data_IF_744562010835
#
_entry.id   IF_744562010835
#
_cell.length_a   1.000
_cell.length_b   1.000
_cell.length_c   1.000
_cell.angle_alpha   90.00
_cell.angle_beta   90.00
_cell.angle_gamma   90.00
#
_symmetry.space_group_name_H-M   'P 1'
#
loop_
_entity.id
_entity.type
_entity.pdbx_description
1 polymer ?
#
# COMPACT_ATOMS: atom_id res chain seq x y z
N UNK A 1 32.19 5.82 60.74
CA UNK A 1 31.97 4.42 60.66
C UNK A 1 31.43 4.27 59.17
N UNK A 2 32.16 3.46 58.52
CA UNK A 2 32.62 3.03 57.33
C UNK A 2 31.86 1.77 57.44
N UNK A 3 30.79 1.13 57.01
CA UNK A 3 30.06 -0.08 57.02
C UNK A 3 30.73 -0.75 56.03
N UNK A 4 31.69 -1.45 55.77
CA UNK A 4 32.37 -2.58 54.94
C UNK A 4 31.69 -3.64 54.92
N UNK A 5 30.53 -3.48 53.75
CA UNK A 5 30.05 -4.41 53.89
C UNK A 5 31.14 -5.64 53.10
N UNK A 6 31.83 -6.86 53.77
CA UNK A 6 31.76 -7.66 53.25
C UNK A 6 31.15 -8.69 52.77
N UNK A 7 31.36 -8.20 51.10
CA UNK A 7 30.98 -9.14 50.21
C UNK A 7 31.82 -10.58 50.63
N UNK A 8 30.80 -11.35 51.38
CA UNK A 8 31.27 -12.48 51.38
C UNK A 8 31.11 -13.24 50.09
N UNK A 9 31.57 -13.78 49.45
CA UNK A 9 31.54 -14.65 48.12
C UNK A 9 30.83 -15.81 48.36
N UNK A 10 29.96 -16.34 47.89
CA UNK A 10 29.48 -17.60 48.06
C UNK A 10 30.29 -18.73 47.84
N UNK A 11 30.23 -19.80 48.19
CA UNK A 11 31.02 -20.87 48.73
C UNK A 11 31.49 -21.70 47.12
N UNK A 12 32.70 -21.58 46.65
CA UNK A 12 32.97 -22.09 45.43
C UNK A 12 33.32 -21.11 44.56
N UNK A 13 33.22 -19.65 44.95
CA UNK A 13 33.52 -18.63 43.66
C UNK A 13 35.16 -18.36 44.36
N UNK A 14 35.91 -17.67 43.20
CA UNK A 14 37.09 -16.81 43.88
C UNK A 14 36.83 -15.42 43.02
N UNK A 15 37.24 -14.82 44.35
CA UNK A 15 37.27 -13.18 44.13
C UNK A 15 37.53 -12.69 42.74
N UNK A 16 38.34 -13.34 41.53
CA UNK A 16 38.36 -13.22 40.36
C UNK A 16 37.41 -13.16 40.08
N UNK A 17 35.95 -14.23 40.25
CA UNK A 17 35.18 -14.88 39.22
C UNK A 17 33.58 -14.26 39.64
N UNK A 18 34.03 -12.84 40.66
CA UNK A 18 32.64 -12.73 41.69
C UNK A 18 31.57 -11.61 40.75
N UNK A 19 32.65 -11.10 39.08
CA UNK A 19 30.95 -10.25 38.68
C UNK A 19 31.28 -11.02 36.92
N UNK A 20 31.79 -11.95 37.13
CA UNK A 20 32.02 -13.21 35.98
C UNK A 20 30.39 -13.18 35.58
N UNK A 21 29.44 -13.47 36.71
CA UNK A 21 27.93 -13.89 36.29
C UNK A 21 27.58 -12.28 35.78
N UNK A 22 27.69 -11.44 35.91
CA UNK A 22 26.97 -9.87 35.70
C UNK A 22 27.49 -9.68 34.24
N UNK A 23 28.75 -9.97 34.14
CA UNK A 23 29.40 -9.51 32.57
C UNK A 23 28.80 -10.99 31.70
N UNK A 24 28.25 -12.40 32.11
CA UNK A 24 28.17 -12.84 31.29
C UNK A 24 26.65 -12.63 31.11
N UNK A 25 25.56 -12.41 31.72
CA UNK A 25 24.16 -11.77 31.72
C UNK A 25 24.52 -10.55 30.55
N UNK A 26 25.17 -9.79 31.18
CA UNK A 26 25.26 -8.43 29.92
C UNK A 26 25.34 -8.58 28.39
N UNK A 27 26.43 -9.92 28.45
CA UNK A 27 27.11 -10.43 26.90
C UNK A 27 25.86 -10.91 26.21
N UNK A 28 24.97 -11.98 27.25
CA UNK A 28 23.80 -12.66 26.91
C UNK A 28 22.57 -11.78 26.52
N UNK A 29 21.72 -10.69 27.13
CA UNK A 29 20.96 -9.78 27.39
C UNK A 29 21.44 -9.64 25.56
N UNK A 30 22.89 -8.82 25.18
CA UNK A 30 23.13 -7.84 24.05
C UNK A 30 22.89 -9.01 23.15
N UNK A 31 23.42 -10.36 23.33
CA UNK A 31 23.38 -11.08 21.85
C UNK A 31 22.06 -11.22 21.61
N UNK A 32 20.68 -11.31 22.65
CA UNK A 32 19.77 -11.69 22.31
C UNK A 32 19.19 -10.10 21.76
N UNK A 33 19.04 -9.56 21.97
CA UNK A 33 18.62 -8.38 21.42
C UNK A 33 19.25 -7.91 20.03
N UNK A 34 20.42 -8.28 19.92
CA UNK A 34 20.85 -8.31 18.42
C UNK A 34 20.11 -9.32 17.86
N UNK A 35 19.90 -10.35 18.28
CA UNK A 35 19.05 -11.62 17.38
C UNK A 35 17.43 -10.96 17.20
N UNK A 36 16.84 -10.18 17.89
CA UNK A 36 15.58 -10.15 18.08
C UNK A 36 15.54 -8.73 16.66
N UNK A 37 16.47 -7.81 17.29
CA UNK A 37 16.76 -6.44 16.23
C UNK A 37 16.76 -7.51 14.17
N UNK A 38 17.66 -8.17 14.29
CA UNK A 38 17.77 -8.85 12.90
C UNK A 38 16.79 -9.41 12.59
N UNK A 39 16.11 -9.81 13.10
CA UNK A 39 14.75 -10.81 13.32
C UNK A 39 13.49 -10.00 12.64
N UNK A 40 13.34 -8.85 13.60
CA UNK A 40 12.02 -8.44 13.43
C UNK A 40 12.37 -7.08 12.60
N UNK A 41 13.38 -6.54 11.66
CA UNK A 41 13.91 -5.60 10.60
C UNK A 41 13.99 -6.57 9.78
N UNK A 42 14.10 -8.23 9.36
CA UNK A 42 14.38 -8.34 8.40
C UNK A 42 12.51 -8.39 7.74
N UNK A 43 12.01 -9.26 8.32
CA UNK A 43 10.24 -9.46 7.73
C UNK A 43 10.36 -7.69 7.13
N UNK A 44 9.56 -6.58 7.78
CA UNK A 44 9.73 -5.48 7.38
C UNK A 44 10.21 -4.65 6.15
N UNK A 45 11.59 -5.21 6.17
CA UNK A 45 12.79 -4.76 5.07
C UNK A 45 12.20 -5.98 3.83
N UNK A 46 12.32 -6.80 4.12
CA UNK A 46 11.69 -7.69 2.94
C UNK A 46 10.40 -7.03 2.25
N UNK A 47 9.84 -7.07 2.92
CA UNK A 47 7.73 -6.51 2.79
C UNK A 47 8.30 -5.10 2.04
N UNK A 48 9.12 -4.25 2.44
CA UNK A 48 9.00 -3.04 1.62
C UNK A 48 9.98 -3.25 0.15
N UNK A 49 11.03 -4.25 0.36
CA UNK A 49 11.83 -4.67 -0.89
C UNK A 49 10.43 -5.28 -2.03
N UNK A 50 10.13 -6.35 -1.57
CA UNK A 50 8.79 -6.79 -2.47
C UNK A 50 8.05 -6.10 -2.86
N UNK A 51 7.46 -5.25 -2.40
CA UNK A 51 6.23 -4.29 -2.63
C UNK A 51 5.85 -4.29 -1.11
N UNK A 52 5.11 -3.49 -0.65
CA UNK A 52 4.34 -3.14 0.71
C UNK A 52 3.02 -3.72 0.04
N UNK A 53 2.00 -4.38 0.91
CA UNK A 53 0.56 -4.72 0.29
C UNK A 53 -0.12 -3.73 0.98
N UNK A 54 -0.68 -2.57 0.03
CA UNK A 54 -1.28 -1.80 0.16
C UNK A 54 -3.09 -2.25 -0.48
N UNK A 55 -2.79 -2.97 -1.37
CA UNK A 55 -4.10 -3.48 -1.45
C UNK A 55 -4.31 -4.70 -0.17
N UNK A 56 -5.61 -4.92 -0.10
CA UNK A 56 -6.42 -5.48 0.11
C UNK A 56 -6.08 -7.17 -0.35
N UNK A 57 -6.54 -8.41 0.29
CA UNK A 57 -6.80 -9.34 -0.65
C UNK A 57 -8.26 -9.55 -1.93
N UNK A 58 -9.11 -8.64 -1.38
CA UNK A 58 -9.99 -8.96 -2.28
C UNK A 58 -10.03 -7.77 -3.15
N UNK A 59 -9.04 -7.17 -3.22
CA UNK A 59 -8.86 -5.93 -4.29
C UNK A 59 -7.95 -6.52 -5.00
N UNK A 60 -6.85 -7.34 -4.74
CA UNK A 60 -6.08 -8.16 -5.17
C UNK A 60 -6.93 -8.97 -5.96
N UNK A 61 -8.07 -9.47 -5.93
CA UNK A 61 -8.64 -10.17 -6.69
C UNK A 61 -9.35 -9.60 -8.06
N UNK A 62 -9.66 -8.55 -7.57
CA UNK A 62 -10.10 -7.51 -8.36
C UNK A 62 -9.55 -7.25 -9.57
N UNK A 63 -8.48 -6.43 -9.30
CA UNK A 63 -7.37 -5.87 -9.88
C UNK A 63 -7.23 -7.07 -10.96
N UNK A 64 -6.78 -8.24 -10.35
CA UNK A 64 -5.99 -9.57 -11.15
C UNK A 64 -7.03 -9.64 -12.16
N UNK A 65 -8.29 -10.25 -12.08
CA UNK A 65 -9.75 -10.47 -12.58
C UNK A 65 -9.66 -8.93 -13.76
N UNK A 66 -9.53 -7.52 -13.52
CA UNK A 66 -9.69 -7.15 -14.58
C UNK A 66 -8.19 -6.66 -15.63
N UNK A 67 -6.85 -6.88 -14.98
CA UNK A 67 -5.72 -7.56 -15.50
C UNK A 67 -6.36 -8.61 -17.21
N UNK A 68 -6.76 -10.18 -16.45
CA UNK A 68 -7.03 -11.14 -16.65
C UNK A 68 -7.89 -10.91 -18.26
N UNK A 69 -9.09 -10.04 -18.18
CA UNK A 69 -10.25 -10.17 -19.06
C UNK A 69 -9.76 -8.84 -19.95
N UNK A 70 -8.78 -8.04 -19.48
CA UNK A 70 -9.05 -6.31 -20.02
C UNK A 70 -10.04 -5.81 -19.80
N UNK A 71 -10.65 -5.81 -18.97
CA UNK A 71 -11.63 -4.90 -18.80
C UNK A 71 -12.26 -4.17 -17.25
N UNK A 72 -12.71 -3.48 -17.16
CA UNK A 72 -12.53 -2.22 -15.72
C UNK A 72 -13.63 -2.83 -15.09
N UNK A 73 -14.87 -3.16 -15.56
CA UNK A 73 -15.95 -3.93 -15.27
C UNK A 73 -15.60 -5.54 -14.33
N UNK A 74 -14.78 -5.74 -14.26
CA UNK A 74 -14.25 -7.35 -14.26
C UNK A 74 -14.68 -7.34 -12.34
N UNK A 75 -14.82 -8.26 -11.82
CA UNK A 75 -15.47 -7.87 -10.27
C UNK A 75 -14.87 -9.57 -10.10
N UNK A 76 -13.73 -9.57 -8.75
CA UNK A 76 -13.40 -10.95 -8.16
C UNK A 76 -14.82 -10.94 -7.16
N UNK A 77 -15.70 -12.16 -6.99
CA UNK A 77 -16.80 -12.45 -6.28
C UNK A 77 -16.49 -13.33 -5.23
N UNK A 78 -15.84 -12.97 -4.18
CA UNK A 78 -14.97 -13.55 -2.79
C UNK A 78 -16.49 -13.72 -1.76
N UNK A 79 -16.66 -14.48 -0.97
CA UNK A 79 -16.89 -16.40 -1.46
C UNK A 79 -17.71 -16.16 -3.03
N UNK A 80 -16.87 -17.10 -4.28
CA UNK A 80 -17.68 -17.89 -5.05
C UNK A 80 -19.42 -17.88 -4.69
N UNK A 81 -20.42 -17.59 -5.30
CA UNK A 81 -21.93 -18.15 -5.20
C UNK A 81 -22.09 -19.49 -5.98
N UNK A 82 -22.32 -20.34 -4.90
CA UNK A 82 -22.58 -21.71 -5.17
C UNK A 82 -22.98 -21.89 -6.88
N UNK A 83 -23.69 -21.54 -6.94
CA UNK A 83 -25.11 -21.98 -7.94
C UNK A 83 -25.07 -20.92 -9.00
N UNK A 84 -23.96 -19.99 -9.50
CA UNK A 84 -23.31 -19.18 -9.87
C UNK A 84 -22.42 -19.54 -10.69
N UNK A 85 -22.36 -19.19 -12.87
CA UNK A 85 -21.41 -19.72 -13.72
C UNK A 85 -19.99 -19.05 -13.26
N UNK A 86 -19.05 -19.87 -13.52
CA UNK A 86 -17.98 -19.63 -13.40
C UNK A 86 -17.70 -18.55 -13.71
N UNK A 87 -16.73 -18.04 -12.82
CA UNK A 87 -16.26 -16.28 -12.94
C UNK A 87 -15.80 -15.71 -14.60
N UNK A 88 -15.00 -17.05 -15.51
CA UNK A 88 -14.24 -16.55 -16.45
C UNK A 88 -15.74 -16.75 -17.76
N UNK A 89 -17.06 -17.27 -17.62
CA UNK A 89 -17.91 -17.14 -18.54
C UNK A 89 -18.49 -15.60 -18.68
N UNK A 90 -18.21 -14.74 -17.42
CA UNK A 90 -18.99 -13.40 -17.73
C UNK A 90 -18.05 -12.53 -18.85
N UNK A 91 -16.90 -12.29 -18.80
CA UNK A 91 -15.98 -12.06 -19.31
C UNK A 91 -14.94 -12.39 -20.19
N UNK A 92 -15.05 -13.84 -20.89
CA UNK A 92 -14.68 -14.29 -21.63
C UNK A 92 -14.30 -13.91 -22.88
N UNK A 93 -15.33 -12.40 -23.45
CA UNK A 93 -15.07 -12.25 -25.10
C UNK A 93 -14.81 -10.98 -24.74
N UNK A 94 -13.97 -10.54 -23.75
CA UNK A 94 -13.28 -9.28 -23.23
C UNK A 94 -11.79 -8.99 -22.94
N UNK A 95 -11.31 -10.48 -22.64
CA UNK A 95 -10.45 -11.16 -23.10
C UNK A 95 -9.69 -11.20 -24.53
N UNK A 96 -8.53 -10.36 -23.82
CA UNK A 96 -7.52 -10.06 -25.64
C UNK A 96 -6.65 -11.96 -25.71
N UNK A 97 -6.68 -12.64 -24.38
CA UNK A 97 -5.40 -13.93 -24.45
C UNK A 97 -6.33 -14.58 -25.61
N UNK A 98 -4.94 -15.28 -25.92
CA UNK A 98 -4.98 -16.13 -26.75
C UNK A 98 -5.58 -17.75 -26.40
N UNK A 99 -7.08 -17.94 -26.41
CA UNK A 99 -7.88 -19.23 -25.71
C UNK A 99 -7.01 -20.19 -26.83
N UNK A 100 -7.19 -21.59 -26.19
CA UNK A 100 -6.56 -22.95 -27.22
C UNK A 100 -6.29 -23.82 -26.00
N UNK A 101 -5.46 -25.30 -26.26
CA UNK A 101 -5.42 -26.30 -25.55
C UNK A 101 -4.23 -25.81 -24.60
N UNK A 102 -3.60 -24.79 -24.72
CA UNK A 102 -2.50 -24.07 -23.71
C UNK A 102 -2.26 -22.22 -24.21
N UNK A 103 -3.77 -21.85 -23.12
CA UNK A 103 -3.88 -20.45 -23.23
C UNK A 103 -2.58 -19.61 -22.87
N UNK A 104 -1.87 -18.37 -23.50
CA UNK A 104 -1.11 -18.05 -23.44
C UNK A 104 -1.84 -16.56 -22.96
N UNK A 105 -1.19 -15.66 -22.26
CA UNK A 105 -2.00 -14.62 -21.56
C UNK A 105 -0.61 -13.33 -22.48
N UNK A 106 -1.61 -12.52 -23.28
CA UNK A 106 -0.77 -11.71 -24.12
C UNK A 106 -0.27 -10.64 -22.78
N UNK A 107 -0.21 -10.86 -21.96
CA UNK A 107 0.52 -9.71 -20.96
C UNK A 107 1.73 -10.11 -20.60
N UNK A 108 2.64 -9.05 -20.46
CA UNK A 108 4.14 -9.07 -19.62
C UNK A 108 3.91 -9.52 -17.95
N UNK A 109 4.28 -10.85 -17.99
CA UNK A 109 4.44 -11.21 -15.81
C UNK A 109 4.52 -9.96 -15.25
N UNK A 110 2.88 -9.98 -14.51
CA UNK A 110 2.79 -8.67 -14.09
C UNK A 110 2.98 -8.51 -12.52
N UNK A 111 3.54 -7.94 -11.68
CA UNK A 111 4.20 -7.88 -10.62
C UNK A 111 3.30 -7.41 -9.44
N UNK A 112 3.47 -7.11 -7.81
CA UNK A 112 1.86 -6.37 -7.44
C UNK A 112 2.44 -5.19 -7.80
N UNK A 113 3.12 -3.99 -7.88
CA UNK A 113 3.22 -3.16 -7.96
C UNK A 113 2.70 -2.59 -9.68
N UNK A 114 2.55 -3.25 -10.02
CA UNK A 114 2.22 -2.90 -11.72
C UNK A 114 0.55 -2.65 -11.41
N UNK A 115 0.19 -3.73 -10.71
CA UNK A 115 -1.42 -3.95 -9.94
C UNK A 115 -2.28 -2.40 -9.44
N UNK A 116 -1.10 -2.21 -8.51
CA UNK A 116 -1.27 -0.78 -7.90
C UNK A 116 -1.33 0.45 -8.77
N UNK A 117 -0.25 0.46 -9.57
CA UNK A 117 0.07 1.33 -10.77
C UNK A 117 -1.52 1.40 -11.50
N UNK A 118 -1.69 0.68 -12.10
CA UNK A 118 -3.12 0.32 -13.00
C UNK A 118 -4.53 0.76 -12.39
N UNK A 119 -4.74 0.25 -10.80
CA UNK A 119 -5.92 0.60 -10.17
C UNK A 119 -5.34 2.33 -10.31
N UNK A 120 -4.76 3.05 -9.03
CA UNK A 120 -4.57 4.18 -9.21
C UNK A 120 -4.36 5.53 -10.24
N UNK A 121 -3.85 5.16 -11.37
CA UNK A 121 -4.35 5.44 -12.99
C UNK A 121 -5.84 5.58 -13.10
N UNK A 122 -6.22 4.15 -13.53
CA UNK A 122 -7.78 4.24 -13.23
C UNK A 122 -8.53 5.45 -12.87
N UNK A 123 -8.36 5.03 -11.13
CA UNK A 123 -9.12 6.02 -10.14
C UNK A 123 -8.50 7.35 -10.37
N UNK A 124 -7.31 7.66 -10.88
CA UNK A 124 -7.11 9.17 -11.52
C UNK A 124 -7.93 9.54 -12.29
N UNK A 125 -7.78 8.73 -13.73
CA UNK A 125 -8.90 8.94 -14.44
C UNK A 125 -10.60 8.94 -14.14
N UNK A 126 -11.02 7.85 -13.51
CA UNK A 126 -12.15 8.31 -13.16
C UNK A 126 -12.60 9.68 -12.14
N UNK A 127 -11.73 9.88 -11.05
CA UNK A 127 -12.17 11.28 -10.38
C UNK A 127 -11.74 12.73 -11.55
N UNK A 128 -10.95 12.50 -13.00
CA UNK A 128 -10.84 13.32 -13.87
C UNK A 128 -11.71 13.88 -14.41
N UNK A 129 -12.67 12.62 -15.01
CA UNK A 129 -14.09 12.57 -15.56
C UNK A 129 -15.11 12.64 -14.86
N UNK A 130 -15.26 12.68 -13.58
CA UNK A 130 -16.02 13.44 -12.38
C UNK A 130 -15.81 14.87 -12.49
N UNK A 131 -14.85 15.24 -12.39
CA UNK A 131 -14.59 16.74 -12.13
C UNK A 131 -14.55 17.04 -13.48
N UNK A 132 -14.56 16.98 -14.57
CA UNK A 132 -15.23 17.60 -15.87
C UNK A 132 -16.41 17.60 -16.28
N UNK A 133 -17.16 16.19 -15.60
CA UNK A 133 -18.36 16.44 -15.66
C UNK A 133 -19.58 17.23 -14.64
N UNK A 134 -18.49 17.21 -13.57
CA UNK A 134 -19.12 18.32 -12.97
C UNK A 134 -19.00 19.76 -12.79
N UNK A 135 -17.54 20.11 -13.68
CA UNK A 135 -17.64 21.53 -14.31
C UNK A 135 -18.79 21.40 -15.12
N UNK A 136 -18.86 20.92 -16.36
CA UNK A 136 -20.02 20.83 -17.46
C UNK A 136 -21.08 20.83 -16.89
N UNK A 137 -21.86 20.16 -15.84
CA UNK A 137 -22.46 20.66 -14.83
C UNK A 137 -23.13 21.57 -14.11
N UNK A 138 -22.24 22.56 -14.16
CA UNK A 138 -22.39 23.59 -12.93
C UNK A 138 -23.03 24.54 -13.98
N UNK A 139 -24.30 25.50 -13.46
CA UNK A 139 -24.64 26.31 -13.92
C UNK A 139 -23.68 27.29 -14.00
N UNK A 140 -24.35 27.86 -15.79
CA UNK A 140 -23.44 29.34 -15.80
C UNK A 140 -23.18 30.01 -15.13
N UNK A 141 -22.20 30.96 -15.05
CA UNK A 141 -21.61 31.65 -14.22
C UNK A 141 -22.82 33.04 -14.88
N UNK A 142 -23.35 33.79 -13.96
CA UNK A 142 -24.31 34.67 -13.82
C UNK A 142 -23.42 35.65 -14.01
N UNK A 143 -23.06 36.40 -15.11
CA UNK A 143 -22.69 37.50 -15.54
C UNK A 143 -23.44 38.73 -15.29
N UNK A 144 -22.86 38.98 -13.64
CA UNK A 144 -23.99 40.38 -13.35
C UNK A 144 -23.19 41.44 -14.28
N UNK A 145 -23.98 41.95 -15.34
CA UNK A 145 -24.20 42.95 -16.26
C UNK A 145 -24.23 43.99 -15.21
N UNK A 146 -23.30 44.44 -14.34
CA UNK A 146 -23.80 46.22 -13.85
C UNK A 146 -22.32 46.36 -13.23
N UNK A 147 -21.51 46.51 -14.47
CA UNK A 147 -20.67 47.47 -14.47
C UNK A 147 -21.12 48.62 -14.75
N UNK A 148 -21.29 49.76 -14.22
CA UNK A 148 -21.05 51.27 -14.92
C UNK A 148 -20.12 51.85 -15.67
N UNK A 149 -20.33 52.14 -16.83
CA UNK A 149 -19.35 52.06 -17.83
C UNK A 149 -18.49 54.11 -16.82
N UNK A 150 -17.60 54.68 -16.54
CA UNK A 150 -16.57 55.99 -15.84
C UNK A 150 -17.35 56.72 -17.30
N UNK A 151 -17.93 58.32 -15.86
CA UNK A 151 -18.75 58.88 -16.72
C UNK A 151 -17.16 60.11 -17.30
N UNK A 152 -17.21 60.54 -18.59
CA UNK A 152 -16.18 61.12 -18.94
C UNK A 152 -16.44 62.58 -18.69
N UNK A 153 -15.86 63.40 -17.72
CA UNK A 153 -15.61 64.69 -17.19
C UNK A 153 -15.22 65.45 -18.15
N UNK A 154 -15.32 66.39 -19.02
CA UNK A 154 -14.72 67.38 -19.86
C UNK A 154 -14.98 68.60 -18.94
N UNK A 155 -13.95 69.32 -18.57
CA UNK A 155 -14.11 70.49 -17.95
C UNK A 155 -13.24 71.29 -19.07
N UNK A 156 -14.04 72.96 -18.96
CA UNK A 156 -14.02 73.56 -19.63
C UNK A 156 -12.31 74.05 -18.92
N UNK A 157 -11.28 74.82 -20.71
CA UNK A 157 -11.10 76.27 -20.29
C UNK A 157 -9.96 76.09 -21.40
#
# INVERSE_FOLDING_TARGET
MNTSTDNSLPLGTTAHYATMHTWLQRGLFACLVVLVIEASLSLPLIAVWMGWPTLSLTEICHEMTKVRYSSDAAECKVPHPLFDPSEGVAFKDSAEDLWGIQPRPLYKRIGYRDLVRFRDERLAREEAARSRNALAAAPAPITDASTPAPASASAED
#
